data_IF_651185048026
#
_entry.id   IF_651185048026
#
_cell.length_a   1.000
_cell.length_b   1.000
_cell.length_c   1.000
_cell.angle_alpha   90.00
_cell.angle_beta   90.00
_cell.angle_gamma   90.00
#
_symmetry.space_group_name_H-M   'P 1'
#
loop_
_entity.id
_entity.type
_entity.pdbx_description
1 polymer ?
#
# COMPACT_ATOMS: atom_id res chain seq x y z
N UNK A 1 -55.49 -24.52 -29.15
CA UNK A 1 -56.97 -24.48 -30.01
C UNK A 1 -58.19 -23.98 -29.00
N UNK A 2 -58.88 -22.87 -29.56
CA UNK A 2 -58.90 -21.89 -30.84
C UNK A 2 -59.27 -20.90 -30.21
N UNK A 3 -58.95 -19.65 -30.82
CA UNK A 3 -59.04 -18.44 -31.95
C UNK A 3 -61.06 -18.52 -31.91
N UNK A 4 -61.26 -17.30 -32.21
CA UNK A 4 -60.73 -15.61 -31.91
C UNK A 4 -62.25 -14.92 -32.59
N UNK A 5 -62.03 -13.67 -32.77
CA UNK A 5 -62.76 -12.80 -33.41
C UNK A 5 -63.24 -10.96 -32.56
N UNK A 6 -63.25 -10.16 -33.45
CA UNK A 6 -63.22 -8.99 -33.42
C UNK A 6 -64.25 -8.70 -34.19
N UNK A 7 -65.04 -7.26 -33.90
CA UNK A 7 -64.89 -5.88 -34.19
C UNK A 7 -65.23 -5.06 -33.78
N UNK A 8 -65.20 -3.15 -33.77
CA UNK A 8 -64.51 -2.69 -34.60
C UNK A 8 -65.44 -1.60 -34.94
N UNK A 9 -64.86 0.11 -34.74
CA UNK A 9 -65.61 1.41 -34.67
C UNK A 9 -66.79 1.73 -35.38
N UNK A 10 -67.84 2.75 -34.69
CA UNK A 10 -67.02 4.09 -34.80
C UNK A 10 -68.28 5.37 -34.46
N UNK A 11 -68.07 5.83 -33.65
CA UNK A 11 -68.68 7.50 -33.78
C UNK A 11 -68.14 9.08 -33.48
N UNK A 12 -67.79 9.35 -34.21
CA UNK A 12 -67.42 10.63 -33.71
C UNK A 12 -68.16 11.88 -33.31
N UNK A 13 -67.76 12.55 -32.48
CA UNK A 13 -68.02 14.10 -32.54
C UNK A 13 -67.24 14.95 -31.77
N UNK A 14 -67.17 16.43 -31.93
CA UNK A 14 -65.66 17.25 -31.90
C UNK A 14 -65.53 17.82 -30.77
N UNK A 15 -64.16 18.13 -30.96
CA UNK A 15 -64.10 19.37 -29.76
C UNK A 15 -64.34 20.14 -29.96
N UNK A 16 -63.85 21.36 -28.79
CA UNK A 16 -62.89 22.38 -28.67
C UNK A 16 -61.75 22.13 -27.92
N UNK A 17 -60.57 22.48 -27.40
CA UNK A 17 -59.90 22.64 -26.89
C UNK A 17 -59.52 24.02 -25.89
N UNK A 18 -59.15 23.44 -24.81
CA UNK A 18 -58.51 24.25 -23.78
C UNK A 18 -56.98 23.47 -23.20
N UNK A 19 -55.83 24.27 -22.82
CA UNK A 19 -54.92 23.80 -22.21
C UNK A 19 -54.82 23.55 -20.85
N UNK A 20 -54.59 22.10 -20.44
CA UNK A 20 -54.33 21.60 -19.03
C UNK A 20 -52.88 21.99 -18.75
N UNK A 21 -52.61 23.00 -17.79
CA UNK A 21 -51.84 23.35 -16.97
C UNK A 21 -50.74 22.13 -16.37
N UNK A 22 -49.41 22.05 -16.49
CA UNK A 22 -48.70 21.42 -15.81
C UNK A 22 -48.61 21.41 -14.48
N UNK A 23 -48.89 20.38 -13.83
CA UNK A 23 -48.18 20.21 -11.77
C UNK A 23 -46.87 21.03 -11.66
N UNK A 24 -46.13 22.42 -11.57
CA UNK A 24 -45.07 22.76 -11.16
C UNK A 24 -45.57 22.58 -9.45
N UNK A 25 -44.26 22.39 -9.01
CA UNK A 25 -44.27 22.07 -7.41
C UNK A 25 -44.13 20.97 -6.54
N UNK A 26 -43.10 20.77 -7.11
CA UNK A 26 -42.20 19.59 -5.83
C UNK A 26 -40.86 19.72 -6.71
N UNK A 27 -39.34 20.89 -6.23
CA UNK A 27 -38.44 20.79 -6.12
C UNK A 27 -37.96 22.56 -6.37
N UNK A 28 -37.29 22.53 -4.94
CA UNK A 28 -36.50 23.93 -4.89
C UNK A 28 -35.88 23.88 -3.38
N UNK A 29 -36.40 23.13 -1.93
CA UNK A 29 -35.11 22.70 -1.63
C UNK A 29 -34.32 21.98 -1.16
N UNK A 30 -34.36 20.49 -1.86
CA UNK A 30 -33.02 19.72 -2.36
C UNK A 30 -31.96 20.20 -2.86
N UNK A 31 -32.14 21.22 -3.73
CA UNK A 31 -30.89 21.22 -4.59
C UNK A 31 -30.08 21.87 -3.41
N UNK A 32 -30.53 22.82 -2.94
CA UNK A 32 -29.62 23.73 -2.19
C UNK A 32 -28.89 23.40 -0.84
N UNK A 33 -29.72 22.28 -0.29
CA UNK A 33 -28.75 21.31 0.32
C UNK A 33 -27.72 20.59 0.35
N UNK A 34 -28.46 19.74 -0.78
CA UNK A 34 -27.43 18.71 -1.52
C UNK A 34 -26.02 19.75 -2.40
N UNK A 35 -26.18 21.56 -2.97
CA UNK A 35 -25.28 22.41 -3.22
C UNK A 35 -24.26 22.70 -1.88
N UNK A 36 -24.84 22.74 -1.17
CA UNK A 36 -23.88 23.40 0.39
C UNK A 36 -23.39 21.90 0.62
N UNK A 37 -23.84 20.73 0.64
CA UNK A 37 -23.23 19.97 1.03
C UNK A 37 -22.09 19.66 0.30
N UNK A 38 -22.27 19.56 -1.23
CA UNK A 38 -21.20 19.23 -1.86
C UNK A 38 -20.02 20.63 -2.04
N UNK A 39 -20.07 21.28 -1.48
CA UNK A 39 -19.50 22.74 -1.47
C UNK A 39 -18.65 22.73 0.01
N UNK A 40 -19.31 21.88 0.60
CA UNK A 40 -18.91 22.02 2.12
C UNK A 40 -17.62 20.77 2.24
N UNK A 41 -18.60 19.49 1.36
CA UNK A 41 -17.71 18.38 2.02
C UNK A 41 -17.38 17.70 0.70
N UNK A 42 -17.02 18.51 -0.44
CA UNK A 42 -16.49 18.02 -1.76
C UNK A 42 -16.61 16.53 -2.50
N UNK A 43 -17.47 15.65 -2.29
CA UNK A 43 -17.56 14.77 -2.25
C UNK A 43 -16.89 13.99 -3.36
N UNK A 44 -17.03 14.46 -4.49
CA UNK A 44 -15.98 14.99 -5.68
C UNK A 44 -14.90 14.38 -5.82
N UNK A 45 -14.02 15.41 -4.75
CA UNK A 45 -12.91 14.89 -4.27
C UNK A 45 -12.49 14.27 -2.74
N UNK A 46 -12.10 13.44 -2.44
CA UNK A 46 -11.82 12.92 -0.94
C UNK A 46 -11.94 13.82 0.36
N UNK A 47 -13.42 13.93 0.66
CA UNK A 47 -13.90 14.79 1.36
C UNK A 47 -12.76 14.50 2.72
N UNK A 48 -12.24 13.73 2.69
CA UNK A 48 -11.47 13.76 4.08
C UNK A 48 -9.91 14.62 3.27
N UNK A 49 -10.06 15.79 3.45
CA UNK A 49 -8.53 16.63 3.68
C UNK A 49 -8.22 15.97 4.93
N UNK A 50 -7.24 14.94 5.34
CA UNK A 50 -7.08 14.21 6.49
C UNK A 50 -6.70 15.08 7.10
N UNK A 51 -8.20 15.22 8.50
CA UNK A 51 -7.71 16.32 9.47
C UNK A 51 -6.87 15.75 10.77
N UNK A 52 -5.48 15.90 10.66
CA UNK A 52 -4.80 15.09 11.84
C UNK A 52 -5.56 15.21 12.83
N UNK A 53 -5.16 13.99 13.60
CA UNK A 53 -6.03 13.56 14.58
C UNK A 53 -6.60 14.95 15.60
N UNK A 54 -7.65 15.28 15.35
CA UNK A 54 -7.83 16.33 16.27
C UNK A 54 -7.53 17.45 16.62
N UNK A 55 -6.22 17.80 15.39
CA UNK A 55 -5.29 19.17 15.70
C UNK A 55 -4.12 18.76 16.73
N UNK A 56 -4.13 17.18 17.38
CA UNK A 56 -3.13 16.85 18.39
C UNK A 56 -2.00 16.59 17.40
N UNK A 57 -0.95 16.27 17.91
CA UNK A 57 0.25 16.23 17.45
C UNK A 57 0.30 14.61 17.36
N UNK A 58 0.49 13.39 16.35
CA UNK A 58 0.89 11.77 16.65
C UNK A 58 2.59 11.67 16.87
N UNK A 59 2.43 11.47 18.38
CA UNK A 59 3.99 10.85 18.47
C UNK A 59 4.41 9.76 18.49
N UNK A 60 3.47 8.79 18.58
CA UNK A 60 3.67 7.23 18.86
C UNK A 60 3.04 6.92 17.07
N UNK A 61 3.78 5.05 17.54
CA UNK A 61 4.04 5.26 15.85
C UNK A 61 3.19 3.23 16.34
N UNK A 62 2.78 3.54 15.07
CA UNK A 62 2.29 1.45 14.69
C UNK A 62 3.12 0.90 13.45
N UNK A 63 3.59 -0.33 13.79
CA UNK A 63 4.37 -0.88 12.85
C UNK A 63 3.70 -2.56 12.57
N UNK A 64 3.57 -2.88 11.82
CA UNK A 64 3.22 -4.30 11.14
C UNK A 64 4.30 -5.10 10.88
N UNK A 65 4.48 -6.74 11.43
CA UNK A 65 5.34 -7.18 11.18
C UNK A 65 4.41 -8.44 10.14
N UNK A 66 5.21 -8.64 8.37
CA UNK A 66 4.38 -9.65 8.12
C UNK A 66 5.16 -10.80 7.22
N UNK A 67 4.96 -12.10 7.29
CA UNK A 67 5.94 -13.07 6.23
C UNK A 67 5.91 -12.70 4.83
N UNK A 68 7.03 -12.87 4.44
CA UNK A 68 7.02 -12.65 3.03
C UNK A 68 6.37 -14.12 2.27
N UNK A 69 6.15 -15.22 2.73
CA UNK A 69 5.49 -16.41 1.73
C UNK A 69 3.80 -15.96 1.69
N UNK A 70 3.06 -15.17 2.07
CA UNK A 70 1.90 -14.80 2.40
C UNK A 70 1.34 -14.63 0.72
N UNK A 71 2.60 -14.17 -0.28
CA UNK A 71 2.28 -14.02 -1.29
C UNK A 71 2.47 -15.29 -2.19
N UNK A 72 3.10 -16.30 -1.61
CA UNK A 72 3.42 -17.60 -2.11
C UNK A 72 2.05 -18.30 -2.50
N UNK A 73 0.74 -18.15 -1.38
CA UNK A 73 -0.30 -19.00 -1.18
C UNK A 73 -1.48 -18.18 -2.47
N UNK A 74 -0.48 -17.06 -3.26
CA UNK A 74 -1.58 -17.00 -4.38
C UNK A 74 -1.04 -18.14 -5.96
N UNK A 75 -2.30 -18.46 -6.10
CA UNK A 75 -2.04 -19.55 -7.33
C UNK A 75 -1.64 -19.07 -8.76
N UNK A 76 -1.73 -18.02 -9.12
CA UNK A 76 -1.05 -16.98 -10.28
C UNK A 76 -0.54 -16.09 -10.02
N UNK A 77 0.32 -14.98 -11.14
CA UNK A 77 0.81 -13.98 -11.01
C UNK A 77 -0.26 -12.96 -11.01
N UNK A 78 -0.82 -13.07 -11.86
CA UNK A 78 -2.48 -12.71 -11.47
C UNK A 78 -2.57 -12.10 -10.46
N UNK A 79 -3.14 -13.25 -9.72
CA UNK A 79 -3.09 -13.61 -7.99
C UNK A 79 -2.59 -13.41 -7.48
N UNK A 80 -1.29 -13.09 -7.10
CA UNK A 80 -0.14 -12.19 -6.45
C UNK A 80 -0.37 -10.74 -6.56
N UNK A 81 -0.68 -10.48 -8.13
CA UNK A 81 -0.46 -8.87 -8.21
C UNK A 81 -2.05 -8.40 -8.32
N UNK A 82 -3.21 -9.51 -8.20
CA UNK A 82 -4.63 -9.39 -8.84
C UNK A 82 -5.41 -10.61 -8.51
N UNK A 83 -6.18 -10.66 -7.69
CA UNK A 83 -7.30 -11.94 -7.65
C UNK A 83 -8.71 -11.01 -8.51
N UNK A 84 -8.97 -11.36 -10.10
CA UNK A 84 -9.97 -11.76 -10.77
C UNK A 84 -11.33 -10.90 -9.78
N UNK A 85 -12.12 -9.66 -10.11
CA UNK A 85 -13.03 -9.38 -10.39
C UNK A 85 -12.92 -7.82 -9.91
N UNK A 86 -14.26 -6.95 -10.33
CA UNK A 86 -14.50 -5.70 -9.77
C UNK A 86 -14.73 -4.89 -7.91
N UNK A 87 -14.48 -6.92 -7.63
CA UNK A 87 -15.09 -6.82 -6.05
C UNK A 87 -14.00 -7.33 -5.13
N UNK A 88 -13.03 -7.25 -5.35
CA UNK A 88 -12.03 -8.29 -4.47
C UNK A 88 -10.69 -7.68 -4.78
N UNK A 89 -9.80 -6.75 -3.89
CA UNK A 89 -8.40 -6.24 -3.81
C UNK A 89 -7.43 -7.47 -3.86
N UNK A 90 -6.11 -7.53 -4.75
CA UNK A 90 -5.27 -8.29 -3.85
C UNK A 90 -4.74 -8.46 -2.50
N UNK A 91 -4.09 -9.74 -2.11
CA UNK A 91 -3.61 -9.11 -1.19
C UNK A 91 -2.59 -8.24 -0.54
N UNK A 92 -1.43 -7.84 -1.21
CA UNK A 92 -1.12 -7.07 -0.81
C UNK A 92 -1.52 -5.96 -1.30
N UNK A 93 -2.48 -5.70 -2.41
CA UNK A 93 -3.11 -4.57 -2.26
C UNK A 93 -4.30 -3.87 -0.86
N UNK A 94 -4.64 -5.14 -0.49
CA UNK A 94 -5.55 -5.05 0.71
C UNK A 94 -4.59 -5.00 1.77
N UNK A 95 -3.66 -5.34 2.39
CA UNK A 95 -2.69 -4.72 3.09
C UNK A 95 -2.19 -3.22 3.16
N UNK A 96 -1.61 -3.05 1.87
CA UNK A 96 -1.67 -1.55 1.58
C UNK A 96 -2.73 -0.76 2.17
N UNK A 97 -3.55 -0.94 1.72
CA UNK A 97 -5.04 0.12 1.93
C UNK A 97 -5.33 -0.09 3.36
N UNK A 98 -5.61 -1.51 4.13
CA UNK A 98 -5.65 -1.70 5.58
C UNK A 98 -4.57 -0.42 6.23
N UNK A 99 -3.28 -0.69 5.78
CA UNK A 99 -1.94 -0.18 6.70
C UNK A 99 -2.39 1.32 6.62
N UNK A 100 -3.08 1.72 4.99
CA UNK A 100 -3.19 3.42 4.86
C UNK A 100 -4.53 3.76 6.14
N UNK A 101 -5.33 2.94 6.13
CA UNK A 101 -6.76 3.20 6.71
C UNK A 101 -6.33 3.23 8.28
N UNK A 102 -5.41 2.18 8.59
CA UNK A 102 -5.34 2.48 10.46
C UNK A 102 -3.83 3.31 10.60
N UNK A 103 -3.51 4.28 9.40
CA UNK A 103 -2.46 4.91 9.99
C UNK A 103 -0.86 4.16 10.29
N UNK A 104 -0.79 3.08 9.72
CA UNK A 104 0.49 2.22 10.23
C UNK A 104 1.59 2.85 9.74
N UNK A 105 2.47 3.05 10.02
CA UNK A 105 3.84 3.98 9.81
C UNK A 105 4.86 3.20 9.73
N UNK A 106 5.12 1.62 9.71
CA UNK A 106 6.18 0.59 8.76
C UNK A 106 5.55 -0.45 8.74
N UNK A 107 5.63 -0.84 7.66
CA UNK A 107 5.60 -2.47 7.45
C UNK A 107 6.74 -2.98 7.02
N UNK A 108 6.84 -4.28 8.03
CA UNK A 108 7.99 -5.03 8.24
C UNK A 108 7.72 -6.42 7.38
N UNK A 109 8.74 -6.28 6.20
CA UNK A 109 8.24 -8.00 5.92
C UNK A 109 9.68 -8.93 6.25
N UNK A 110 9.20 -10.31 6.73
CA UNK A 110 10.27 -10.68 7.19
C UNK A 110 10.21 -11.94 6.43
N UNK A 111 11.55 -12.99 6.44
CA UNK A 111 11.67 -14.12 6.11
C UNK A 111 11.14 -14.83 6.99
N UNK A 112 10.14 -16.07 6.59
CA UNK A 112 9.75 -16.67 7.72
C UNK A 112 10.87 -18.08 7.66
N UNK A 113 11.66 -18.07 6.77
CA UNK A 113 12.17 -19.28 6.77
C UNK A 113 11.78 -20.96 6.38
N UNK A 114 10.53 -20.91 6.87
CA UNK A 114 9.38 -22.22 5.94
C UNK A 114 9.64 -23.01 4.76
N UNK A 115 10.33 -24.18 5.13
CA UNK A 115 10.46 -24.94 3.51
C UNK A 115 8.98 -25.00 2.83
N UNK A 116 9.12 -25.19 1.79
CA UNK A 116 8.16 -24.63 0.77
C UNK A 116 7.27 -25.77 0.37
N UNK A 117 7.95 -27.03 1.21
CA UNK A 117 6.84 -28.35 1.82
C UNK A 117 6.02 -28.16 2.51
N UNK A 118 6.02 -27.49 3.74
CA UNK A 118 4.66 -26.87 4.27
C UNK A 118 3.80 -26.60 3.85
N UNK A 119 3.60 -25.45 2.70
CA UNK A 119 2.86 -24.59 2.18
C UNK A 119 1.80 -25.56 1.50
N UNK A 120 2.35 -26.56 1.05
CA UNK A 120 1.65 -27.63 0.09
C UNK A 120 0.49 -28.18 0.75
N UNK A 121 0.18 -28.28 1.94
CA UNK A 121 -0.83 -29.17 2.27
C UNK A 121 -2.08 -28.84 2.06
N UNK A 122 -2.35 -29.55 0.29
CA UNK A 122 -3.40 -29.90 0.20
C UNK A 122 -3.88 -31.44 0.01
N UNK A 123 -4.34 -31.85 0.88
CA UNK A 123 -4.63 -33.22 1.58
C UNK A 123 -5.11 -34.15 0.30
N UNK A 124 -5.20 -34.09 -1.20
CA UNK A 124 -5.56 -34.48 -2.20
C UNK A 124 -4.48 -34.54 -3.66
N UNK A 125 -3.29 -34.00 -2.90
CA UNK A 125 -1.69 -34.21 -3.88
C UNK A 125 -1.11 -35.23 -3.94
N UNK A 126 -1.41 -36.40 -3.00
CA UNK A 126 -0.63 -37.16 -2.83
C UNK A 126 -0.34 -38.65 -3.42
N UNK A 127 -0.28 -38.23 -5.03
CA UNK A 127 -0.56 -39.35 -5.85
C UNK A 127 0.48 -38.70 -7.31
N UNK A 128 0.98 -38.87 -7.68
CA UNK A 128 1.74 -38.21 -9.06
C UNK A 128 3.63 -38.25 -8.55
N UNK A 129 3.94 -39.19 -9.10
CA UNK A 129 5.53 -38.62 -9.03
C UNK A 129 5.64 -38.35 -10.19
N UNK A 130 6.92 -37.53 -10.47
CA UNK A 130 7.59 -37.05 -11.96
C UNK A 130 6.51 -37.00 -12.81
N UNK A 131 5.85 -36.45 -14.01
CA UNK A 131 5.66 -36.08 -15.10
C UNK A 131 6.03 -34.91 -15.16
N UNK A 132 6.99 -34.53 -16.04
CA UNK A 132 7.73 -33.26 -17.00
C UNK A 132 6.38 -33.04 -18.38
N UNK A 133 5.20 -31.91 -17.72
CA UNK A 133 4.81 -31.34 -18.70
C UNK A 133 5.28 -30.59 -19.78
N UNK A 134 5.40 -31.28 -20.68
CA UNK A 134 5.77 -30.64 -22.28
C UNK A 134 4.17 -30.00 -22.99
N UNK A 135 4.38 -29.20 -23.14
CA UNK A 135 3.41 -28.10 -24.16
C UNK A 135 3.44 -28.57 -25.42
N UNK A 136 2.49 -29.75 -26.06
CA UNK A 136 2.09 -29.95 -27.18
C UNK A 136 1.09 -28.91 -27.94
N UNK A 137 1.50 -28.76 -28.82
CA UNK A 137 0.64 -27.47 -30.23
C UNK A 137 1.17 -26.64 -30.52
N UNK A 138 2.08 -26.42 -31.14
CA UNK A 138 2.33 -25.51 -32.28
C UNK A 138 1.50 -25.47 -33.36
N UNK A 139 0.55 -24.58 -33.66
CA UNK A 139 0.00 -24.54 -35.05
C UNK A 139 0.80 -24.79 -36.10
N UNK A 140 1.03 -25.16 -37.27
CA UNK A 140 2.25 -25.55 -38.42
C UNK A 140 1.89 -25.17 -39.45
N UNK A 141 2.44 -23.85 -40.01
CA UNK A 141 1.82 -23.42 -41.60
C UNK A 141 2.96 -24.08 -42.50
N UNK A 142 2.26 -24.63 -43.26
CA UNK A 142 2.99 -25.63 -44.48
C UNK A 142 3.33 -25.17 -45.52
N UNK A 143 4.07 -23.65 -45.57
CA UNK A 143 4.95 -24.19 -47.09
C UNK A 143 6.37 -23.17 -46.29
N UNK A 144 7.47 -24.17 -46.63
CA UNK A 144 8.91 -24.34 -47.06
C UNK A 144 9.70 -25.22 -46.97
N UNK A 145 10.36 -26.11 -47.52
CA UNK A 145 11.23 -26.74 -47.40
C UNK A 145 12.52 -26.64 -47.48
N UNK A 146 13.51 -27.11 -47.08
CA UNK A 146 14.89 -26.90 -47.59
C UNK A 146 15.86 -27.43 -46.21
N UNK A 147 16.80 -28.35 -46.44
CA UNK A 147 17.94 -29.32 -45.45
C UNK A 147 18.72 -27.92 -44.70
N UNK A 148 19.34 -28.01 -43.80
CA UNK A 148 20.67 -28.20 -43.69
C UNK A 148 20.87 -27.92 -41.83
N UNK A 149 21.74 -29.06 -41.60
CA UNK A 149 22.21 -29.46 -40.07
C UNK A 149 23.30 -28.21 -39.76
N UNK A 150 23.21 -27.99 -38.55
CA UNK A 150 24.80 -27.26 -38.12
C UNK A 150 24.44 -27.22 -36.31
N UNK A 151 25.05 -27.95 -35.94
CA UNK A 151 25.47 -27.51 -34.07
C UNK A 151 26.01 -26.01 -33.89
N UNK A 152 25.06 -25.78 -33.19
CA UNK A 152 25.48 -24.75 -32.13
C UNK A 152 24.90 -24.54 -30.51
N UNK A 153 25.85 -24.90 -30.17
CA UNK A 153 25.52 -25.28 -28.45
C UNK A 153 25.32 -23.82 -28.03
N UNK A 154 23.46 -23.97 -28.20
CA UNK A 154 22.31 -23.44 -27.35
C UNK A 154 23.42 -23.48 -25.36
N UNK A 155 23.69 -22.01 -24.88
CA UNK A 155 23.90 -21.83 -23.78
C UNK A 155 22.37 -22.03 -23.38
N UNK A 156 22.22 -22.12 -22.41
CA UNK A 156 21.05 -22.65 -21.48
C UNK A 156 21.01 -20.57 -20.77
N UNK A 157 19.94 -19.79 -21.74
CA UNK A 157 19.42 -18.93 -20.97
C UNK A 157 18.74 -19.53 -19.66
N UNK A 158 19.79 -18.83 -18.98
CA UNK A 158 18.85 -19.18 -17.22
C UNK A 158 17.41 -18.37 -17.12
N UNK A 159 16.65 -19.06 -15.90
CA UNK A 159 15.52 -18.76 -15.88
C UNK A 159 15.51 -16.70 -15.42
N UNK A 160 15.58 -16.31 -16.41
CA UNK A 160 15.64 -14.58 -16.03
C UNK A 160 14.28 -14.69 -15.05
N UNK A 161 14.39 -14.41 -13.70
CA UNK A 161 14.23 -12.85 -12.63
C UNK A 161 12.57 -13.38 -12.08
N UNK A 162 12.54 -14.10 -11.32
CA UNK A 162 11.07 -14.17 -10.28
C UNK A 162 12.10 -13.72 -8.82
N UNK A 163 11.65 -12.02 -8.79
CA UNK A 163 11.83 -11.76 -7.62
C UNK A 163 11.59 -12.63 -6.44
N UNK A 164 12.63 -12.44 -5.51
CA UNK A 164 12.48 -13.05 -3.87
C UNK A 164 10.86 -12.95 -3.32
N UNK A 165 9.61 -13.34 -3.40
CA UNK A 165 9.26 -13.09 -2.19
C UNK A 165 8.90 -11.77 -1.42
N UNK A 166 10.19 -11.22 -0.60
CA UNK A 166 9.81 -10.25 0.34
C UNK A 166 9.84 -9.08 -0.94
N UNK A 167 11.23 -9.37 -1.51
CA UNK A 167 11.86 -7.70 -2.19
C UNK A 167 10.29 -7.36 -2.86
N UNK A 168 9.33 -8.73 -3.75
CA UNK A 168 8.25 -8.38 -4.42
C UNK A 168 6.94 -7.69 -3.95
N UNK A 169 6.46 -8.29 -2.55
CA UNK A 169 5.65 -7.59 -1.64
C UNK A 169 6.35 -6.32 -1.57
N UNK A 170 7.84 -5.92 -0.91
CA UNK A 170 7.87 -4.73 -0.62
C UNK A 170 7.83 -3.81 -1.78
N UNK A 171 8.40 -4.06 -2.94
CA UNK A 171 8.02 -3.55 -4.18
C UNK A 171 7.03 -2.81 -4.70
N UNK A 172 6.15 -3.76 -4.09
CA UNK A 172 4.62 -3.85 -4.41
C UNK A 172 3.63 -2.39 -3.42
N UNK A 173 4.33 -3.15 -1.87
CA UNK A 173 4.33 -1.75 -1.01
C UNK A 173 4.63 0.02 -1.09
N UNK A 174 5.88 -0.21 -1.34
CA UNK A 174 6.39 1.26 -1.83
C UNK A 174 6.19 1.76 -2.97
N UNK A 175 5.48 1.24 -4.16
CA UNK A 175 5.22 1.61 -5.38
C UNK A 175 3.74 1.91 -5.29
N UNK A 176 2.82 1.66 -4.09
CA UNK A 176 1.56 2.29 -3.77
C UNK A 176 1.76 3.28 -3.04
N UNK A 177 2.53 3.19 -1.78
CA UNK A 177 2.64 4.61 -0.68
C UNK A 177 3.38 5.69 -1.43
N UNK A 178 4.00 5.38 -2.87
CA UNK A 178 4.81 6.58 -3.59
C UNK A 178 3.58 7.48 -4.49
N UNK A 179 3.46 8.69 -3.93
CA UNK A 179 2.33 9.77 -4.92
C UNK A 179 3.03 9.54 -6.24
N UNK A 180 1.60 9.72 -6.72
CA UNK A 180 2.03 9.37 -8.30
C UNK A 180 2.35 9.88 -9.22
N UNK A 181 2.87 11.10 -8.68
CA UNK A 181 4.14 12.50 -9.99
C UNK A 181 5.09 11.90 -9.69
N UNK A 182 5.50 11.12 -8.18
CA UNK A 182 7.11 10.68 -8.15
C UNK A 182 6.84 9.40 -8.70
N UNK A 183 6.06 8.47 -8.74
CA UNK A 183 6.29 6.92 -9.80
C UNK A 183 7.29 6.87 -10.79
N UNK A 184 7.39 7.96 -12.00
CA UNK A 184 7.68 7.79 -12.69
C UNK A 184 9.11 7.87 -12.61
N UNK A 185 10.00 8.66 -11.45
CA UNK A 185 11.28 9.07 -11.20
C UNK A 185 11.87 8.15 -10.52
N UNK A 186 10.86 7.52 -9.75
CA UNK A 186 11.35 6.50 -8.84
C UNK A 186 11.53 5.00 -8.58
N UNK A 187 10.58 4.50 -9.96
CA UNK A 187 10.21 3.34 -10.08
C UNK A 187 10.44 2.91 -11.45
N UNK A 188 11.54 2.12 -11.87
CA UNK A 188 11.74 1.99 -13.66
C UNK A 188 10.52 0.93 -13.62
N UNK A 189 10.96 0.58 -14.95
CA UNK A 189 9.89 0.04 -15.62
C UNK A 189 10.31 -1.81 -15.02
N UNK A 190 9.68 -2.13 -14.23
CA UNK A 190 9.90 -3.76 -13.95
C UNK A 190 8.82 -4.51 -13.99
N UNK A 191 8.97 -6.01 -13.93
CA UNK A 191 7.90 -6.98 -14.23
C UNK A 191 7.26 -6.76 -13.14
N UNK A 192 7.24 -7.01 -11.89
CA UNK A 192 6.49 -7.32 -10.54
C UNK A 192 5.53 -5.81 -10.92
N UNK A 193 5.41 -4.87 -11.59
CA UNK A 193 4.53 -3.81 -11.72
C UNK A 193 4.04 -3.87 -12.59
N UNK A 194 4.11 -4.79 -13.88
CA UNK A 194 3.28 -4.93 -15.13
C UNK A 194 2.36 -4.17 -14.56
N UNK A 195 1.39 -5.12 -13.60
CA UNK A 195 -0.22 -5.19 -13.14
C UNK A 195 -0.54 -4.15 -11.94
N UNK A 196 0.25 -3.11 -11.91
CA UNK A 196 0.53 -1.72 -10.88
C UNK A 196 -0.86 -1.25 -11.45
N UNK A 197 -1.17 -0.99 -12.56
CA UNK A 197 -2.60 -0.36 -13.00
C UNK A 197 -3.76 -1.23 -12.25
N UNK A 198 -4.00 -2.16 -11.46
CA UNK A 198 -4.89 -2.84 -11.22
C UNK A 198 -4.57 -3.00 -9.62
N UNK A 199 -3.82 -2.19 -8.92
CA UNK A 199 -3.95 -2.26 -7.34
C UNK A 199 -4.70 -0.75 -6.82
N UNK A 200 -5.29 -1.32 -5.89
CA UNK A 200 -6.20 -0.12 -5.17
C UNK A 200 -5.33 1.65 -5.23
N UNK A 201 -6.07 2.39 -5.64
CA UNK A 201 -5.45 3.41 -4.68
C UNK A 201 -5.40 3.40 -3.33
N UNK A 202 -4.34 4.45 -2.54
CA UNK A 202 -4.41 4.80 -0.94
C UNK A 202 -4.86 5.88 -1.36
N UNK A 203 -5.11 6.97 -1.84
CA UNK A 203 -5.41 7.71 -1.61
C UNK A 203 -4.74 9.07 -0.05
N UNK A 204 -3.76 8.46 -0.04
CA UNK A 204 -2.88 9.03 1.43
C UNK A 204 -3.05 10.73 1.22
N UNK A 205 -2.92 11.26 2.30
CA UNK A 205 -2.99 12.82 2.58
C UNK A 205 -1.58 13.61 1.88
N UNK A 206 -0.49 12.61 1.66
CA UNK A 206 0.45 12.94 0.82
C UNK A 206 0.59 12.63 -1.00
N UNK A 207 -0.35 12.13 -1.16
CA UNK A 207 -1.45 11.80 -2.93
C UNK A 207 -2.00 12.86 -2.97
N UNK A 208 -1.76 14.30 -2.90
CA UNK A 208 -1.82 15.29 -3.45
C UNK A 208 -1.88 15.69 -5.21
N UNK A 209 -3.00 15.90 -5.45
CA UNK A 209 -2.85 16.27 -7.16
C UNK A 209 -2.25 17.55 -7.37
N UNK A 210 -1.96 17.85 -8.28
CA UNK A 210 -1.27 19.67 -8.74
C UNK A 210 -1.96 20.64 -7.97
N UNK A 211 -3.15 20.86 -7.91
CA UNK A 211 -3.84 21.83 -7.66
C UNK A 211 -4.02 21.90 -6.42
N UNK A 212 -3.76 20.85 -5.94
CA UNK A 212 -4.33 20.87 -4.06
C UNK A 212 -3.28 21.43 -3.37
N UNK A 213 -3.84 22.59 -2.67
CA UNK A 213 -2.99 23.35 -1.44
C UNK A 213 -2.76 22.27 -0.18
N UNK A 214 -1.10 22.43 0.09
CA UNK A 214 -1.36 21.54 1.29
C UNK A 214 0.52 22.42 1.97
N UNK A 215 0.64 22.33 3.10
CA UNK A 215 1.69 22.38 3.84
C UNK A 215 3.05 21.97 3.93
N UNK A 216 2.68 20.96 3.24
CA UNK A 216 3.34 20.12 3.14
C UNK A 216 3.41 19.10 1.53
N UNK A 217 4.63 18.55 1.08
CA UNK A 217 4.52 17.97 -0.10
C UNK A 217 5.46 17.33 -0.06
N UNK A 218 5.66 15.97 -0.65
CA UNK A 218 6.72 14.99 -1.34
C UNK A 218 7.25 15.26 -2.46
N UNK A 219 8.42 14.89 -2.85
CA UNK A 219 9.40 15.24 -3.95
C UNK A 219 10.73 14.48 -4.49
N UNK A 220 11.25 14.71 -5.51
CA UNK A 220 12.29 14.46 -5.84
C UNK A 220 13.08 15.29 -6.23
N UNK A 221 14.81 15.22 -6.11
CA UNK A 221 15.40 16.14 -6.43
C UNK A 221 16.05 16.11 -7.88
N UNK A 222 16.04 16.85 -8.52
CA UNK A 222 15.90 17.16 -10.02
C UNK A 222 16.63 17.68 -10.65
N UNK A 223 17.13 18.74 -9.29
CA UNK A 223 18.90 19.53 -9.92
C UNK A 223 19.55 19.75 -8.43
N UNK A 224 20.88 19.63 -8.30
CA UNK A 224 21.60 19.60 -7.04
C UNK A 224 22.52 21.06 -7.35
N UNK A 225 23.10 22.01 -6.51
CA UNK A 225 23.91 22.87 -6.62
C UNK A 225 24.88 22.29 -7.53
N UNK A 226 25.39 23.09 -8.18
CA UNK A 226 26.48 22.61 -9.27
C UNK A 226 27.91 22.80 -8.39
N UNK A 227 28.71 21.89 -7.86
CA UNK A 227 29.79 21.82 -7.41
C UNK A 227 30.28 21.22 -9.03
N UNK A 228 30.80 22.13 -9.47
CA UNK A 228 32.29 21.55 -10.28
C UNK A 228 31.56 20.37 -11.13
N UNK A 229 30.54 20.11 -12.34
CA UNK A 229 30.90 19.45 -13.12
C UNK A 229 30.91 20.29 -14.84
N UNK A 230 32.30 20.89 -15.53
CA UNK A 230 31.88 21.44 -16.81
C UNK A 230 31.01 20.98 -17.77
N UNK A 231 30.18 21.79 -18.54
CA UNK A 231 29.27 21.97 -19.53
C UNK A 231 28.99 23.09 -19.89
N UNK A 232 29.56 24.07 -21.03
CA UNK A 232 29.36 25.43 -21.62
C UNK A 232 28.17 25.52 -21.97
N UNK A 233 27.67 26.26 -21.09
CA UNK A 233 26.08 27.05 -21.71
C UNK A 233 26.38 28.35 -21.02
N UNK A 234 26.57 29.16 -22.04
CA UNK A 234 26.42 30.74 -21.54
C UNK A 234 25.22 30.94 -21.42
N UNK A 235 24.60 31.46 -20.82
CA UNK A 235 22.91 32.22 -20.20
C UNK A 235 23.43 32.44 -18.48
N UNK A 236 23.53 33.75 -18.61
CA UNK A 236 23.55 34.87 -17.18
C UNK A 236 22.70 34.32 -16.30
N UNK A 237 23.25 33.33 -15.45
CA UNK A 237 22.48 32.55 -14.15
C UNK A 237 22.96 33.75 -13.16
N UNK A 238 21.88 34.30 -12.19
CA UNK A 238 21.79 35.50 -10.90
C UNK A 238 22.87 34.30 -10.25
N UNK A 239 23.90 35.22 -9.48
CA UNK A 239 24.79 34.48 -8.74
C UNK A 239 24.30 33.73 -7.16
N UNK A 240 23.14 33.82 -7.44
CA UNK A 240 22.05 33.54 -5.91
C UNK A 240 21.49 32.27 -6.08
N UNK A 241 21.26 32.22 -7.57
CA UNK A 241 20.85 30.56 -7.91
C UNK A 241 21.76 29.41 -8.50
N UNK A 242 22.66 29.92 -8.01
CA UNK A 242 24.22 28.48 -7.95
C UNK A 242 23.87 27.89 -6.60
N UNK A 243 23.30 28.16 -5.41
CA UNK A 243 23.14 27.19 -4.37
C UNK A 243 22.01 26.96 -4.04
N UNK A 244 21.10 26.73 -4.95
CA UNK A 244 19.46 26.41 -5.14
C UNK A 244 19.21 24.82 -5.26
N UNK A 245 18.89 24.22 -4.61
CA UNK A 245 18.60 22.87 -5.13
C UNK A 245 17.10 22.78 -5.81
N UNK A 246 16.60 22.05 -6.58
CA UNK A 246 15.53 22.22 -7.50
C UNK A 246 14.71 20.97 -6.84
N UNK A 247 13.22 21.05 -6.45
CA UNK A 247 12.84 19.84 -6.02
C UNK A 247 11.27 19.58 -7.13
N UNK A 248 11.26 18.63 -7.45
CA UNK A 248 9.79 18.46 -8.61
C UNK A 248 9.09 17.42 -7.36
N UNK A 249 8.01 18.82 -7.03
CA UNK A 249 7.19 18.54 -5.58
C UNK A 249 5.36 17.93 -6.68
N UNK A 250 5.26 18.01 -7.68
CA UNK A 250 4.01 17.59 -8.60
C UNK A 250 3.38 18.67 -8.82
N UNK A 251 3.95 19.85 -8.86
CA UNK A 251 3.98 21.14 -9.42
C UNK A 251 3.92 21.26 -10.71
N UNK A 252 3.72 22.74 -11.34
CA UNK A 252 4.09 22.96 -12.53
C UNK A 252 5.33 23.50 -12.66
N UNK A 253 5.67 23.98 -12.16
CA UNK A 253 7.30 24.40 -11.66
C UNK A 253 8.10 23.56 -10.62
N UNK A 254 9.36 23.33 -10.44
CA UNK A 254 9.66 22.77 -9.39
C UNK A 254 10.05 23.62 -8.16
N UNK A 255 10.24 23.37 -7.06
CA UNK A 255 10.48 24.30 -5.63
C UNK A 255 11.60 24.55 -5.94
N UNK A 256 12.29 25.51 -5.28
CA UNK A 256 13.71 26.02 -4.88
C UNK A 256 13.93 25.90 -3.60
N UNK A 257 14.68 25.22 -2.95
CA UNK A 257 15.25 24.69 -1.68
C UNK A 257 16.61 25.60 -1.38
N UNK A 258 16.71 26.25 -0.45
CA UNK A 258 18.38 26.91 -0.29
C UNK A 258 19.12 26.07 0.31
N UNK A 259 20.28 25.14 -0.48
CA UNK A 259 21.16 24.51 0.07
C UNK A 259 22.09 25.08 1.17
N UNK A 260 22.30 26.31 0.98
CA UNK A 260 23.14 26.41 2.58
C UNK A 260 22.74 26.36 3.27
N UNK A 261 21.55 26.20 3.59
CA UNK A 261 20.93 26.06 5.37
C UNK A 261 21.04 24.09 5.62
N UNK A 262 21.44 23.30 4.35
CA UNK A 262 21.41 21.92 5.11
C UNK A 262 23.07 21.53 5.10
N UNK A 263 22.86 20.80 6.35
CA UNK A 263 24.02 20.01 6.86
C UNK A 263 24.51 19.47 5.55
N UNK A 264 23.72 18.70 5.15
CA UNK A 264 24.10 17.62 4.08
C UNK A 264 22.88 17.43 3.00
N UNK A 265 23.75 17.38 1.18
CA UNK A 265 22.93 18.35 0.11
C UNK A 265 22.45 16.48 -0.48
N UNK A 266 21.25 16.30 -0.41
CA UNK A 266 21.20 15.32 -1.22
C UNK A 266 21.67 15.11 -2.36
N UNK A 267 21.37 13.54 -2.77
CA UNK A 267 21.31 13.39 -3.91
C UNK A 267 20.62 13.44 -4.80
N UNK A 268 21.07 13.52 -6.45
CA UNK A 268 19.77 13.72 -7.23
C UNK A 268 18.96 12.26 -7.48
N UNK A 269 18.02 12.31 -7.56
CA UNK A 269 16.67 11.20 -7.66
C UNK A 269 16.17 10.85 -6.32
N UNK A 270 16.98 11.50 -5.46
CA UNK A 270 16.28 10.90 -3.52
C UNK A 270 14.90 11.82 -3.25
N UNK A 271 14.14 11.19 -2.92
CA UNK A 271 12.94 11.44 -2.39
C UNK A 271 13.05 12.38 -1.07
N UNK A 272 12.11 13.23 -0.98
CA UNK A 272 12.34 14.23 0.02
C UNK A 272 10.77 14.78 0.58
N UNK A 273 11.00 14.52 2.05
CA UNK A 273 9.59 15.90 2.36
C UNK A 273 9.80 17.39 2.53
N UNK A 274 9.10 17.78 1.49
CA UNK A 274 9.23 19.57 1.76
C UNK A 274 8.13 20.43 2.30
N UNK A 275 8.76 21.21 3.29
CA UNK A 275 8.05 22.32 3.97
C UNK A 275 7.20 23.35 2.43
N UNK A 276 6.34 23.40 2.18
CA UNK A 276 6.18 24.24 1.34
C UNK A 276 6.41 26.43 1.63
N UNK A 277 6.62 26.50 0.73
CA UNK A 277 6.91 27.98 1.21
C UNK A 277 6.01 28.83 1.17
N UNK A 278 5.56 29.92 2.44
CA UNK A 278 4.60 30.81 2.27
C UNK A 278 4.09 31.81 1.62
N UNK A 279 5.28 32.31 0.84
CA UNK A 279 5.24 33.36 0.14
C UNK A 279 6.09 32.27 -1.28
N UNK A 280 5.52 33.18 -2.69
CA UNK A 280 5.72 32.32 -4.12
C UNK A 280 7.75 33.05 -4.31
N UNK A 281 8.10 33.69 -3.17
CA UNK A 281 9.82 34.79 -3.38
C UNK A 281 10.27 33.70 -2.53
N UNK A 282 9.83 32.82 -1.42
CA UNK A 282 10.85 32.23 -0.66
C UNK A 282 11.05 30.91 -0.86
N UNK A 283 12.18 30.25 -0.72
CA UNK A 283 12.48 29.15 -0.27
C UNK A 283 11.92 27.82 0.77
N UNK A 284 11.65 26.87 -0.30
CA UNK A 284 11.13 25.85 0.49
C UNK A 284 12.26 25.25 1.24
N UNK A 285 11.70 24.17 2.37
CA UNK A 285 12.63 23.96 3.57
C UNK A 285 12.38 22.32 3.45
N UNK A 286 13.87 21.61 3.47
CA UNK A 286 13.59 19.97 3.41
C UNK A 286 13.53 19.89 4.88
N UNK A 287 13.15 18.92 5.31
CA UNK A 287 12.13 18.39 6.65
C UNK A 287 12.05 17.03 6.88
N UNK A 288 12.21 16.59 7.77
CA UNK A 288 12.11 15.02 8.69
C UNK A 288 10.87 14.01 7.61
N UNK A 289 10.77 12.98 7.15
CA UNK A 289 9.25 12.70 6.42
C UNK A 289 8.43 12.40 8.35
N UNK A 290 8.71 12.46 9.42
CA UNK A 290 7.90 12.38 10.65
C UNK A 290 7.47 13.68 11.32
N UNK A 291 7.62 15.43 10.31
CA UNK A 291 7.13 16.26 10.44
C UNK A 291 5.63 16.82 10.38
N UNK A 292 5.34 16.28 9.01
CA UNK A 292 3.52 16.55 9.09
C UNK A 292 3.12 15.85 9.91
N UNK A 293 3.71 14.49 10.40
CA UNK A 293 2.52 14.03 11.29
C UNK A 293 2.78 14.41 12.92
N UNK A 294 3.92 15.00 13.08
CA UNK A 294 4.36 15.48 14.81
C UNK A 294 3.75 16.80 14.38
N UNK A 295 3.88 17.62 13.80
CA UNK A 295 3.39 18.79 13.58
C UNK A 295 1.98 19.20 13.21
N UNK A 296 1.18 18.73 12.73
CA UNK A 296 -0.37 18.50 12.08
C UNK A 296 -0.69 17.52 12.57
N UNK A 297 -0.02 16.26 12.77
CA UNK A 297 -1.16 15.07 12.79
C UNK A 297 -1.61 13.67 11.82
N UNK A 298 -1.07 15.25 10.36
CA UNK A 298 -1.32 14.17 8.77
C UNK A 298 -0.45 12.82 8.57
N UNK A 299 -0.98 11.80 8.25
CA UNK A 299 -0.58 10.53 8.46
C UNK A 299 -0.21 10.66 6.95
N UNK A 300 1.31 10.19 6.61
CA UNK A 300 2.19 10.37 5.99
C UNK A 300 2.87 9.28 5.44
N UNK A 301 2.19 8.07 5.24
CA UNK A 301 2.25 7.03 5.01
C UNK A 301 2.79 6.00 5.97
N UNK A 302 3.47 5.43 5.20
CA UNK A 302 4.33 3.91 5.97
C UNK A 302 5.48 3.66 5.12
N UNK A 303 6.63 3.02 6.02
CA UNK A 303 7.91 2.48 5.64
C UNK A 303 7.82 1.26 5.15
N UNK A 304 8.70 0.59 4.42
CA UNK A 304 8.47 -0.95 4.07
C UNK A 304 10.24 -1.31 4.62
N UNK A 305 10.17 -2.00 4.90
CA UNK A 305 11.65 -2.97 5.22
C UNK A 305 11.53 -4.25 5.70
N UNK A 306 12.68 -4.79 5.42
CA UNK A 306 13.16 -6.14 4.75
C UNK A 306 13.65 -6.96 5.68
N UNK A 307 13.30 -7.94 6.50
CA UNK A 307 14.32 -8.76 7.67
C UNK A 307 14.01 -9.45 6.86
N UNK A 308 15.64 -10.43 7.03
CA UNK A 308 16.01 -12.19 6.93
C UNK A 308 15.45 -13.14 7.71
N UNK A 309 15.11 -12.43 9.02
CA UNK A 309 14.11 -13.73 10.04
C UNK A 309 12.97 -12.78 10.97
N UNK A 310 12.29 -13.53 11.31
CA UNK A 310 11.97 -12.47 12.77
C UNK A 310 12.29 -12.17 13.87
N UNK A 311 13.83 -12.88 13.68
CA UNK A 311 14.57 -12.43 15.32
C UNK A 311 14.79 -11.01 14.40
N UNK A 312 14.80 -10.88 13.30
CA UNK A 312 15.81 -9.60 12.54
C UNK A 312 14.12 -7.96 12.56
N UNK A 313 13.42 -8.38 13.04
CA UNK A 313 12.03 -7.64 12.98
C UNK A 313 12.54 -6.62 14.00
N UNK A 314 13.10 -7.41 15.02
CA UNK A 314 13.24 -6.44 16.54
C UNK A 314 14.61 -5.99 16.45
N UNK A 315 15.70 -6.97 16.53
CA UNK A 315 16.91 -6.59 16.31
C UNK A 315 17.60 -5.27 15.60
N UNK A 316 16.84 -4.83 14.20
CA UNK A 316 17.03 -3.89 13.40
C UNK A 316 15.94 -2.99 13.06
N UNK A 317 15.36 -2.86 14.07
CA UNK A 317 14.29 -1.65 13.66
C UNK A 317 14.86 -0.53 13.57
N UNK A 318 14.05 0.72 13.13
CA UNK A 318 14.28 1.95 12.98
C UNK A 318 14.27 2.77 14.52
N UNK A 319 13.79 2.19 15.40
CA UNK A 319 13.65 2.73 16.77
C UNK A 319 14.81 2.48 17.78
N UNK A 320 15.84 1.47 17.20
CA UNK A 320 17.18 0.83 18.15
C UNK A 320 17.30 2.24 18.84
N UNK A 321 17.76 3.12 19.05
CA UNK A 321 18.57 4.31 19.61
C UNK A 321 16.98 4.56 20.43
N UNK A 322 15.77 4.21 20.48
CA UNK A 322 14.58 5.17 21.25
C UNK A 322 14.24 3.70 22.10
N UNK A 323 15.59 2.65 22.28
CA UNK A 323 14.55 1.48 22.60
C UNK A 323 14.02 0.20 22.15
N UNK A 324 13.76 0.57 20.56
CA UNK A 324 13.06 -0.60 19.96
C UNK A 324 11.77 -0.19 20.29
N UNK A 325 10.90 -1.34 19.74
CA UNK A 325 9.62 -1.83 19.91
C UNK A 325 9.35 -2.06 21.26
N UNK A 326 8.37 -0.63 22.26
CA UNK A 326 8.26 -0.64 23.29
C UNK A 326 6.98 -1.39 23.89
N UNK A 327 6.28 -2.10 22.34
CA UNK A 327 4.48 -2.86 22.98
C UNK A 327 4.94 -3.72 22.11
N UNK A 328 4.84 -5.08 21.78
CA UNK A 328 5.25 -6.21 20.99
C UNK A 328 3.57 -7.21 21.35
N UNK A 329 2.80 -7.03 19.79
CA UNK A 329 1.67 -7.71 20.03
C UNK A 329 2.08 -8.91 19.08
N UNK A 330 1.90 -10.15 19.38
CA UNK A 330 1.43 -11.19 18.41
C UNK A 330 0.46 -12.02 18.20
N UNK A 331 -0.17 -12.68 16.77
CA UNK A 331 -1.48 -12.65 16.85
C UNK A 331 -1.56 -14.47 16.12
N UNK A 332 -2.15 -14.80 17.25
CA UNK A 332 -2.26 -16.57 16.74
C UNK A 332 -4.04 -17.05 17.38
N UNK A 333 -4.59 -17.51 16.74
CA UNK A 333 -5.75 -18.40 16.84
C UNK A 333 -5.66 -19.09 18.48
N UNK A 334 -4.15 -20.00 18.72
CA UNK A 334 -4.08 -19.73 20.25
C UNK A 334 -3.75 -18.91 21.68
N UNK A 335 -3.56 -17.82 21.21
CA UNK A 335 -3.18 -16.83 22.13
C UNK A 335 -4.76 -16.04 22.98
N UNK A 336 -4.85 -15.59 23.57
CA UNK A 336 -5.71 -15.17 24.82
C UNK A 336 -6.45 -14.44 24.19
N UNK A 337 -8.03 -14.44 24.18
CA UNK A 337 -8.86 -13.16 23.11
C UNK A 337 -8.48 -11.95 23.86
N UNK A 338 -8.53 -11.12 22.59
CA UNK A 338 -7.96 -9.79 22.32
C UNK A 338 -9.26 -8.78 23.24
N UNK A 339 -10.25 -9.10 23.47
CA UNK A 339 -11.60 -8.38 24.44
C UNK A 339 -10.93 -8.28 25.66
N UNK A 340 -10.27 -9.32 26.16
CA UNK A 340 -9.24 -9.94 27.67
C UNK A 340 -8.32 -8.79 27.78
N UNK A 341 -7.60 -8.54 26.98
CA UNK A 341 -5.97 -8.09 27.26
C UNK A 341 -6.40 -5.94 26.73
N UNK A 342 -7.16 -6.03 25.76
CA UNK A 342 -7.27 -4.44 25.84
C UNK A 342 -7.15 -3.46 27.00
N UNK A 343 -7.74 -3.99 28.10
CA UNK A 343 -7.29 -2.63 29.13
C UNK A 343 -5.73 -3.40 29.47
N UNK A 344 -5.19 -4.33 29.39
CA UNK A 344 -3.86 -4.46 30.21
C UNK A 344 -2.90 -3.80 28.90
N UNK A 345 -2.88 -3.15 27.82
CA UNK A 345 -2.35 -2.40 26.94
C UNK A 345 -2.03 -1.53 27.61
N UNK A 346 -0.14 -1.51 28.08
CA UNK A 346 0.21 -0.32 28.66
C UNK A 346 -0.08 0.95 27.53
N UNK A 347 0.91 2.14 28.40
CA UNK A 347 1.27 3.07 27.33
C UNK A 347 2.42 2.71 26.61
N UNK A 348 2.56 3.19 25.64
CA UNK A 348 3.54 2.71 24.58
C UNK A 348 4.06 4.39 23.29
N UNK A 349 5.41 4.41 22.83
CA UNK A 349 5.40 5.13 21.65
C UNK A 349 5.77 4.63 20.69
N UNK A 350 6.09 3.02 20.96
CA UNK A 350 6.34 2.50 19.32
C UNK A 350 5.99 0.96 19.37
N UNK A 351 4.50 0.77 18.81
CA UNK A 351 4.24 -0.74 19.06
C UNK A 351 4.20 -1.16 17.67
N UNK A 352 4.63 -2.79 17.69
CA UNK A 352 4.65 -3.58 16.70
C UNK A 352 3.50 -4.70 16.70
N UNK A 353 2.90 -5.27 15.62
CA UNK A 353 1.61 -6.14 15.52
C UNK A 353 1.94 -7.04 14.76
N UNK A 354 3.05 -7.99 15.48
CA UNK A 354 3.17 -9.39 14.20
C UNK A 354 1.86 -10.29 13.87
N UNK A 355 1.84 -10.60 12.51
CA UNK A 355 1.16 -11.48 12.05
C UNK A 355 1.86 -12.61 11.17
N UNK A 356 1.35 -13.95 11.50
CA UNK A 356 2.22 -15.05 10.83
C UNK A 356 1.33 -15.84 9.63
N UNK A 357 2.31 -16.36 9.00
CA UNK A 357 1.69 -17.50 7.86
C UNK A 357 0.01 -18.04 8.04
N UNK A 358 0.04 -18.58 7.29
CA UNK A 358 -1.03 -20.36 7.66
C UNK A 358 -0.35 -21.24 8.71
N UNK A 359 0.60 -21.36 8.58
CA UNK A 359 1.22 -22.30 9.70
C UNK A 359 1.50 -21.58 11.16
N UNK A 360 1.29 -20.28 11.14
CA UNK A 360 1.35 -19.84 12.32
C UNK A 360 2.41 -19.27 12.60
N UNK A 361 2.15 -17.67 13.28
CA UNK A 361 3.46 -17.58 13.86
C UNK A 361 4.85 -18.58 14.85
N UNK A 362 3.84 -19.58 15.63
CA UNK A 362 4.61 -20.59 16.68
C UNK A 362 5.89 -21.19 15.82
N UNK A 363 5.23 -22.00 14.77
CA UNK A 363 6.59 -22.50 13.52
C UNK A 363 7.46 -22.06 13.08
N UNK A 364 6.93 -20.58 12.82
CA UNK A 364 8.27 -19.69 12.40
C UNK A 364 9.35 -19.14 13.47
N UNK A 365 8.59 -19.14 14.79
CA UNK A 365 9.48 -18.75 15.83
C UNK A 365 10.27 -20.07 16.24
N UNK A 366 9.89 -21.22 16.25
CA UNK A 366 10.78 -22.49 16.50
C UNK A 366 11.65 -22.72 15.55
N UNK A 367 11.41 -21.86 14.09
CA UNK A 367 11.88 -22.97 12.98
C UNK A 367 13.49 -21.67 12.81
N UNK A 368 13.14 -20.55 13.80
CA UNK A 368 14.56 -19.17 13.42
C UNK A 368 15.39 -19.55 14.59
N UNK A 369 16.63 -19.83 14.05
CA UNK A 369 18.06 -20.08 14.60
C UNK A 369 18.43 -19.11 15.52
N UNK A 370 18.15 -17.87 15.47
CA UNK A 370 18.11 -16.69 16.67
C UNK A 370 17.28 -17.01 17.56
N UNK A 371 16.14 -17.24 17.69
CA UNK A 371 15.35 -17.40 18.83
C UNK A 371 15.43 -18.89 19.36
N UNK A 372 15.29 -18.38 21.08
CA UNK A 372 15.88 -19.50 21.61
C UNK A 372 14.27 -20.02 22.32
N UNK A 373 13.23 -20.01 21.64
CA UNK A 373 11.89 -20.86 22.08
C UNK A 373 11.00 -22.12 20.96
N UNK A 374 10.94 -22.59 21.98
CA UNK A 374 10.25 -23.61 21.13
C UNK A 374 8.73 -23.15 20.74
N UNK A 375 7.64 -23.73 19.56
CA UNK A 375 6.69 -23.62 19.51
C UNK A 375 5.06 -23.33 20.70
N UNK A 376 5.75 -24.11 21.72
CA UNK A 376 4.36 -23.79 22.35
C UNK A 376 5.28 -22.49 23.55
N UNK A 377 6.11 -21.94 23.23
CA UNK A 377 6.58 -21.11 24.38
C UNK A 377 6.81 -19.88 23.13
N UNK A 378 6.29 -19.63 22.21
CA UNK A 378 5.81 -18.70 21.06
C UNK A 378 5.37 -17.39 21.72
N UNK A 379 4.58 -17.63 22.65
CA UNK A 379 3.69 -16.00 22.97
C UNK A 379 4.81 -15.53 24.19
N UNK A 380 5.84 -16.00 24.56
CA UNK A 380 6.75 -15.93 25.84
C UNK A 380 8.00 -14.44 24.30
N UNK A 381 7.81 -14.71 23.35
CA UNK A 381 8.68 -13.61 22.39
C UNK A 381 8.00 -11.90 22.48
N UNK A 382 6.44 -11.85 22.91
CA UNK A 382 5.66 -11.13 22.83
C UNK A 382 5.46 -10.19 24.12
N UNK A 383 4.56 -9.14 24.63
CA UNK A 383 4.20 -8.24 25.17
C UNK A 383 3.08 -9.16 25.47
N UNK A 384 2.22 -9.45 24.53
CA UNK A 384 0.62 -9.77 24.37
C UNK A 384 0.97 -10.88 23.22
N UNK A 385 0.35 -11.93 23.66
CA UNK A 385 -0.45 -13.34 22.83
C UNK A 385 -1.71 -13.21 22.48
N UNK A 386 -2.92 -12.78 21.74
CA UNK A 386 -3.71 -12.74 21.55
C UNK A 386 -4.41 -13.53 20.32
N UNK A 387 -5.59 -13.51 20.34
CA UNK A 387 -6.64 -14.14 19.31
C UNK A 387 -7.22 -13.26 19.31
N UNK A 388 -7.71 -12.46 18.00
CA UNK A 388 -8.22 -11.54 17.43
C UNK A 388 -9.62 -11.37 16.59
N UNK A 389 -10.23 -12.84 16.41
CA UNK A 389 -10.94 -13.64 16.12
C UNK A 389 -11.73 -14.53 16.89
N UNK A 390 -11.78 -14.61 17.59
CA UNK A 390 -12.43 -15.70 18.55
C UNK A 390 -13.85 -16.17 18.15
N UNK A 391 -14.27 -17.50 17.94
CA UNK A 391 -15.07 -18.27 17.96
C UNK A 391 -14.84 -18.43 16.13
N UNK A 392 -14.09 -17.88 15.27
CA UNK A 392 -14.10 -17.83 13.66
C UNK A 392 -14.78 -19.28 13.18
N UNK A 393 -15.60 -18.64 12.29
CA UNK A 393 -16.68 -20.24 11.40
C UNK A 393 -15.70 -20.38 10.64
N UNK A 394 -14.86 -19.93 10.16
CA UNK A 394 -13.61 -20.70 9.22
C UNK A 394 -12.90 -21.20 9.68
N UNK A 395 -12.23 -22.47 9.63
CA UNK A 395 -10.89 -23.05 9.62
C UNK A 395 -9.41 -22.28 9.89
N UNK A 396 -9.42 -21.46 8.62
CA UNK A 396 -8.30 -20.92 8.51
C UNK A 396 -8.61 -19.23 8.41
N UNK A 397 -7.84 -18.64 8.68
CA UNK A 397 -7.86 -16.85 8.88
C UNK A 397 -7.00 -16.76 7.95
N UNK A 398 -6.77 -16.03 6.48
CA UNK A 398 -5.31 -15.61 5.89
C UNK A 398 -5.15 -14.55 6.72
N UNK A 399 -3.27 -14.01 6.72
CA UNK A 399 -3.03 -13.33 6.97
C UNK A 399 -3.97 -11.70 6.54
N UNK A 400 -4.14 -11.77 5.45
CA UNK A 400 -4.61 -9.94 4.82
C UNK A 400 -6.11 -10.29 5.23
N UNK A 401 -6.70 -11.09 5.66
CA UNK A 401 -8.09 -10.64 6.44
C UNK A 401 -8.09 -10.80 7.97
N UNK A 402 -7.01 -11.41 8.26
CA UNK A 402 -6.30 -11.04 10.15
C UNK A 402 -6.00 -9.48 10.27
N UNK A 403 -5.19 -9.16 9.58
CA UNK A 403 -4.94 -7.80 10.02
C UNK A 403 -5.99 -6.19 9.88
N UNK A 404 -6.88 -6.63 8.96
CA UNK A 404 -7.97 -5.45 9.25
C UNK A 404 -8.86 -5.68 10.30
N UNK A 405 -9.23 -6.84 10.72
CA UNK A 405 -9.79 -7.31 11.91
C UNK A 405 -8.74 -7.04 13.18
N UNK A 406 -7.61 -7.47 13.44
CA UNK A 406 -7.10 -7.04 14.26
C UNK A 406 -6.63 -5.85 14.56
N UNK A 407 -6.24 -5.29 13.63
CA UNK A 407 -6.02 -3.10 13.44
C UNK A 407 -7.52 -2.80 14.04
N UNK A 408 -8.77 -2.99 13.52
CA UNK A 408 -10.23 -2.91 13.86
C UNK A 408 -10.11 -2.62 15.28
N UNK A 409 -9.69 -3.92 15.78
CA UNK A 409 -9.85 -3.94 17.10
C UNK A 409 -8.99 -3.32 18.19
N UNK A 410 -7.87 -3.23 18.42
CA UNK A 410 -6.84 -2.69 18.32
C UNK A 410 -7.10 -0.76 18.57
N UNK A 411 -7.53 -0.51 17.75
CA UNK A 411 -7.72 0.81 17.48
C UNK A 411 -8.03 1.92 18.26
N UNK A 412 -8.99 1.71 19.10
CA UNK A 412 -9.83 2.55 20.21
C UNK A 412 -8.54 2.53 21.15
N UNK A 413 -7.93 1.07 21.88
CA UNK A 413 -6.97 1.40 22.24
C UNK A 413 -5.65 1.55 22.33
N UNK A 414 -5.04 2.05 20.95
CA UNK A 414 -3.91 2.17 20.42
C UNK A 414 -3.90 4.07 19.95
N UNK A 415 -5.21 4.46 20.02
CA UNK A 415 -5.22 5.92 20.08
C UNK A 415 -5.52 6.33 21.75
N UNK A 416 -5.76 5.56 22.69
CA UNK A 416 -6.13 6.30 23.53
C UNK A 416 -4.83 5.94 24.50
N UNK A 417 -3.71 5.00 24.12
CA UNK A 417 -2.44 4.88 24.94
C UNK A 417 -1.13 5.37 24.27
N UNK A 418 -1.27 4.90 23.19
CA UNK A 418 -0.23 6.08 22.36
C UNK A 418 0.26 7.33 22.86
N UNK A 419 1.64 7.54 23.63
CA UNK A 419 2.09 9.06 23.89
C UNK A 419 3.38 9.53 22.89
#
# INVERSE_FOLDING_TARGET
>A
MSSSYRPGKKSKRNHPHQPSQSPSHVTSATSAGASSFIALHHPEKPSARAQGHEGKSRDWTTSIALPSSIVLNAQTMELRAWLVGQDFPSSVGQIARTCAIFCVTEIVIYNDNLPSTTLNTNPMASGSQNASYKPRGKYRDPTEGGADSASSGAQQDGEQGQDDPATFLARILEYLETPQYLRRALFPLHPSLRLAGLLPPLDLPHHLRRDDESPYREGVIVQTPSSAQGSLSNKRRNASDSSALLVDVGLWDPVHVDATKLGIIPELNSRVTVRMPKDEQSYADLISPSTPTLEQGLYWGYSVRVAPSLAHVFSSGPYASEGGYDLSIGTSERGVSVQDVLEQIPEFQHMILTLGPLSGLELVIASDPRINLGAKEAGDMFDHWINVIEGQGSRTVRTEEALPIALARLKHVLESKGI
#
